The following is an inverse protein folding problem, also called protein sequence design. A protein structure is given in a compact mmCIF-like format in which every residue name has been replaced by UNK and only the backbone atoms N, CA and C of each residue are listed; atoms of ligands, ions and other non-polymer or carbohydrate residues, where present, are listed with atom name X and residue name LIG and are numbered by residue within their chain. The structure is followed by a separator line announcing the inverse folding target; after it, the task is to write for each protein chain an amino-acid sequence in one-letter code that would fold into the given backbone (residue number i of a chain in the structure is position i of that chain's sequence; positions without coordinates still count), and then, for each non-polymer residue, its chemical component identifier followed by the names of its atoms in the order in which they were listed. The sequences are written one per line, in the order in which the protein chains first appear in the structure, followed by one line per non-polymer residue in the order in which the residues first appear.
data_IF_848404986560
#
_entry.id   IF_848404986560
#
_cell.length_a   1.000
_cell.length_b   1.000
_cell.length_c   1.000
_cell.angle_alpha   90.00
_cell.angle_beta   90.00
_cell.angle_gamma   90.00
#
_symmetry.space_group_name_H-M   'P 1'
#
loop_
_entity.id
_entity.type
_entity.pdbx_description
1 polymer ?
#
# COMPACT_ATOMS: atom_id res chain seq x y z
N UNK A 1 -6.80 1.39 20.05
CA UNK A 1 -5.12 1.95 19.68
C UNK A 1 -5.09 3.41 19.24
N UNK A 2 -4.08 4.26 19.16
CA UNK A 2 -4.40 5.10 18.90
C UNK A 2 -3.73 5.42 17.15
N UNK A 3 -4.72 5.28 16.32
CA UNK A 3 -4.60 5.66 14.41
C UNK A 3 -3.70 6.85 14.30
N UNK A 4 -3.02 6.99 13.48
CA UNK A 4 -2.06 7.99 12.49
C UNK A 4 -2.71 8.47 11.72
N UNK A 5 -2.97 9.12 10.93
CA UNK A 5 -3.86 9.69 9.60
C UNK A 5 -2.55 10.92 9.09
N UNK A 6 -2.23 9.88 7.60
CA UNK A 6 -1.32 11.07 6.72
C UNK A 6 -1.78 10.66 5.47
N UNK A 7 -1.38 11.57 4.51
CA UNK A 7 -2.07 11.48 3.01
C UNK A 7 -1.05 11.54 2.38
N UNK A 8 -0.71 10.50 1.42
CA UNK A 8 0.13 9.51 0.06
C UNK A 8 -0.39 9.92 -1.18
N UNK A 9 0.54 10.51 -2.17
CA UNK A 9 -0.03 10.10 -3.66
C UNK A 9 0.88 8.85 -4.08
N UNK A 10 -0.25 7.85 -4.72
CA UNK A 10 0.45 6.79 -5.57
C UNK A 10 0.22 7.10 -6.93
N UNK A 11 0.45 5.70 -7.70
CA UNK A 11 0.28 5.94 -8.95
C UNK A 11 -0.63 5.54 -9.32
N UNK A 12 -1.52 5.84 -10.77
CA UNK A 12 -2.92 5.95 -10.74
C UNK A 12 -3.17 3.67 -10.97
N UNK A 13 -2.12 3.26 -11.52
CA UNK A 13 -2.24 1.93 -11.83
C UNK A 13 -2.16 1.44 -10.03
N UNK A 14 -1.70 1.83 -9.49
CA UNK A 14 -1.64 1.31 -7.96
C UNK A 14 -3.04 1.79 -7.04
N UNK A 15 -3.58 2.73 -7.40
CA UNK A 15 -5.13 3.22 -6.90
C UNK A 15 -6.20 2.22 -7.67
N UNK A 16 -6.03 1.78 -8.98
CA UNK A 16 -7.18 0.72 -9.65
C UNK A 16 -6.69 -0.48 -9.30
N UNK A 17 -5.28 -1.09 -8.63
CA UNK A 17 -5.10 -1.95 -8.19
C UNK A 17 -5.93 -2.32 -6.52
N UNK A 18 -5.85 -1.16 -5.89
CA UNK A 18 -6.67 -0.86 -4.56
C UNK A 18 -7.99 -0.82 -4.56
N UNK A 19 -8.75 -0.53 -5.73
CA UNK A 19 -10.29 -0.35 -5.65
C UNK A 19 -10.68 -1.92 -6.01
N UNK A 20 -9.57 -2.74 -6.91
CA UNK A 20 -10.35 -4.12 -7.55
C UNK A 20 -10.53 -4.67 -5.98
N UNK A 21 -9.21 -4.55 -5.24
CA UNK A 21 -9.43 -5.32 -3.89
C UNK A 21 -10.70 -4.64 -3.43
N UNK A 22 -10.97 -3.56 -3.46
CA UNK A 22 -12.34 -2.95 -2.82
C UNK A 22 -13.52 -3.88 -3.03
N UNK A 23 -13.31 -3.53 -4.64
CA UNK A 23 -14.47 -4.66 -5.56
C UNK A 23 -14.65 -6.29 -4.77
N UNK A 24 -13.38 -6.55 -4.87
CA UNK A 24 -13.25 -8.24 -4.36
C UNK A 24 -13.68 -8.22 -2.83
N UNK A 25 -13.39 -7.23 -2.13
CA UNK A 25 -13.48 -7.13 -0.55
C UNK A 25 -15.34 -6.76 -0.33
N UNK A 26 -16.16 -6.50 -1.26
CA UNK A 26 -17.40 -5.55 -0.62
C UNK A 26 -18.49 -6.28 -0.30
N UNK A 27 -18.32 -7.46 -0.02
CA UNK A 27 -19.07 -7.82 1.24
C UNK A 27 -18.91 -8.13 2.37
N UNK A 28 -17.66 -7.61 2.63
CA UNK A 28 -16.68 -6.72 4.19
C UNK A 28 -17.45 -5.22 4.14
N UNK A 29 -17.38 -4.84 2.84
CA UNK A 29 -17.46 -3.64 2.56
C UNK A 29 -16.83 -2.15 3.05
N UNK A 30 -15.59 -3.17 2.86
CA UNK A 30 -14.15 -2.94 3.10
C UNK A 30 -13.96 -1.16 2.26
N UNK A 31 -13.58 -0.40 3.17
CA UNK A 31 -13.34 1.40 2.17
C UNK A 31 -11.37 0.96 1.81
N UNK A 32 -11.61 1.94 0.62
CA UNK A 32 -9.70 1.78 0.45
C UNK A 32 -9.03 2.18 1.04
N UNK A 33 -9.14 2.94 2.68
CA UNK A 33 -8.58 3.08 4.13
C UNK A 33 -8.20 2.03 4.41
N UNK A 34 -9.20 1.14 4.54
CA UNK A 34 -9.11 -0.39 5.47
C UNK A 34 -8.13 -0.80 4.42
N UNK A 35 -8.41 -1.33 2.88
CA UNK A 35 -7.60 -2.13 2.12
C UNK A 35 -5.68 -1.70 2.48
N UNK A 36 -5.91 -0.15 2.16
CA UNK A 36 -4.50 0.16 2.30
C UNK A 36 -3.44 -0.25 3.73
N UNK A 37 -4.44 0.06 4.80
CA UNK A 37 -4.18 -0.68 6.46
C UNK A 37 -3.91 -2.26 6.63
N UNK A 38 -4.84 -2.88 5.69
CA UNK A 38 -4.58 -4.57 6.02
C UNK A 38 -3.54 -4.58 4.73
N UNK A 39 -3.17 -4.04 3.19
CA UNK A 39 -2.08 -4.39 2.81
C UNK A 39 -0.42 -3.99 3.24
N UNK A 40 -0.91 -2.76 3.90
CA UNK A 40 0.46 -2.16 5.06
C UNK A 40 0.89 -3.08 6.15
N UNK A 41 -0.23 -3.40 6.92
CA UNK A 41 0.36 -4.78 7.56
C UNK A 41 0.95 -5.53 7.27
N UNK A 42 0.13 -6.42 6.21
CA UNK A 42 0.00 -7.80 5.76
C UNK A 42 1.78 -7.52 5.13
N UNK A 43 2.27 -6.64 4.72
CA UNK A 43 3.31 -6.03 4.23
C UNK A 43 4.27 -6.15 5.57
N UNK A 44 3.89 -5.06 6.20
CA UNK A 44 5.07 -5.13 7.58
C UNK A 44 5.16 -6.23 8.68
N UNK A 45 4.24 -6.83 8.51
CA UNK A 45 3.96 -8.46 9.42
C UNK A 45 4.94 -9.71 8.79
N UNK A 46 5.09 -9.57 7.21
CA UNK A 46 5.23 -10.73 6.82
C UNK A 46 6.67 -10.91 7.11
N UNK A 47 7.26 -12.22 7.08
CA UNK A 47 8.56 -12.51 7.36
C UNK A 47 9.71 -12.22 6.58
N UNK A 48 9.68 -11.54 5.30
CA UNK A 48 10.37 -11.14 4.56
C UNK A 48 11.08 -9.94 5.01
N UNK A 49 12.09 -9.72 4.16
CA UNK A 49 13.17 -8.63 4.23
C UNK A 49 13.01 -7.41 2.97
N UNK A 50 12.11 -6.61 3.63
CA UNK A 50 11.65 -5.71 2.87
C UNK A 50 12.56 -4.52 2.71
N UNK A 51 13.17 -3.90 3.78
CA UNK A 51 13.93 -2.74 3.39
C UNK A 51 14.79 -2.40 2.72
N UNK A 52 15.34 -3.38 2.19
CA UNK A 52 16.19 -3.81 0.84
C UNK A 52 15.60 -2.81 -0.12
N UNK A 53 14.35 -3.32 -0.59
CA UNK A 53 13.37 -3.51 -1.52
C UNK A 53 12.57 -1.84 -1.43
N UNK A 54 12.12 -1.49 -0.05
CA UNK A 54 11.71 -0.30 -0.12
C UNK A 54 12.82 0.79 -0.24
N UNK A 55 14.00 0.73 0.28
CA UNK A 55 15.22 1.59 -0.69
C UNK A 55 15.60 1.83 -1.88
N UNK A 56 15.68 0.54 -2.40
CA UNK A 56 15.65 0.09 -3.96
C UNK A 56 14.68 0.82 -4.67
N UNK A 57 13.89 0.92 -4.37
CA UNK A 57 12.05 1.70 -5.37
C UNK A 57 12.22 3.60 -4.90
N UNK A 58 12.62 3.51 -3.72
CA UNK A 58 13.12 5.21 -3.15
C UNK A 58 13.84 5.72 -4.61
N UNK A 59 15.35 4.89 -4.33
CA UNK A 59 16.60 5.43 -5.24
C UNK A 59 15.83 5.70 -6.66
N UNK A 60 15.50 4.14 -7.40
CA UNK A 60 14.74 4.42 -8.67
C UNK A 60 13.49 5.27 -8.94
N UNK A 61 12.53 6.02 -8.21
CA UNK A 61 11.93 6.63 -7.94
C UNK A 61 12.60 8.42 -7.83
N UNK A 62 13.65 8.17 -7.19
CA UNK A 62 14.18 9.82 -7.12
C UNK A 62 15.08 10.33 -8.53
N UNK A 63 14.91 8.42 -9.16
CA UNK A 63 16.17 8.73 -10.43
C UNK A 63 14.95 8.88 -11.77
N UNK A 64 13.81 9.01 -11.56
CA UNK A 64 12.92 8.88 -12.51
C UNK A 64 13.28 7.43 -13.71
N UNK A 65 13.57 6.68 -12.89
CA UNK A 65 14.05 4.78 -13.41
C UNK A 65 12.88 3.76 -12.96
N UNK A 66 11.70 4.63 -12.30
CA UNK A 66 11.11 3.21 -11.73
C UNK A 66 10.29 2.85 -12.96
#
# INVERSE_FOLDING_TARGET
MAKTKFGVSIDDEIASEIDELVDECADLGASRSEIVEAVLTAYLESDVEHGSRVRELIIRRRKGTL
#
